data_IF_267284960289
#
_entry.id   IF_267284960289
#
_cell.length_a   1.000
_cell.length_b   1.000
_cell.length_c   1.000
_cell.angle_alpha   90.00
_cell.angle_beta   90.00
_cell.angle_gamma   90.00
#
_symmetry.space_group_name_H-M   'P 1'
#
loop_
_entity.id
_entity.type
_entity.pdbx_description
1 polymer ?
#
# COMPACT_ATOMS: atom_id res chain seq x y z
N UNK A 1 -10.64 -0.63 6.86
CA UNK A 1 -9.95 -0.64 6.04
C UNK A 1 -8.74 0.55 5.41
N UNK A 2 -9.50 1.62 4.89
CA UNK A 2 -8.87 2.72 4.56
C UNK A 2 -7.70 3.51 5.36
N UNK A 3 -8.26 3.63 6.80
CA UNK A 3 -7.43 4.11 8.09
C UNK A 3 -6.07 3.93 8.28
N UNK A 4 -6.50 2.23 8.41
CA UNK A 4 -4.99 1.00 8.31
C UNK A 4 -3.83 1.43 7.19
N UNK A 5 -4.91 1.10 5.59
CA UNK A 5 -3.85 1.85 4.43
C UNK A 5 -3.12 2.73 4.89
N UNK A 6 -3.44 4.13 5.03
CA UNK A 6 -3.33 4.97 5.33
C UNK A 6 -1.91 5.16 6.22
N UNK A 7 -2.37 4.45 7.20
CA UNK A 7 -1.21 4.98 8.53
C UNK A 7 -0.02 4.04 8.43
N UNK A 8 -0.20 2.86 7.75
CA UNK A 8 1.10 1.64 6.80
C UNK A 8 1.49 2.50 5.82
N UNK A 9 1.37 3.43 4.88
CA UNK A 9 1.80 3.93 4.15
C UNK A 9 2.41 5.42 4.51
N UNK A 10 2.03 5.85 5.63
CA UNK A 10 2.33 7.16 5.94
C UNK A 10 3.78 6.46 6.88
N UNK A 11 3.57 5.95 7.44
CA UNK A 11 4.82 4.77 8.53
C UNK A 11 6.12 4.65 7.30
N UNK A 12 5.84 4.20 6.47
CA UNK A 12 6.93 3.50 5.44
C UNK A 12 7.22 4.49 4.59
N UNK A 13 6.51 5.48 4.00
CA UNK A 13 6.99 6.55 3.60
C UNK A 13 7.48 7.66 4.59
N UNK A 14 7.58 7.76 5.43
CA UNK A 14 8.05 8.57 6.32
C UNK A 14 7.55 9.98 6.41
N UNK A 15 6.24 10.06 5.80
CA UNK A 15 5.33 11.20 5.65
C UNK A 15 4.27 11.08 6.50
N UNK A 16 4.44 11.95 7.49
CA UNK A 16 2.81 11.83 8.42
C UNK A 16 1.44 13.02 7.92
N UNK A 17 1.91 13.58 6.99
CA UNK A 17 0.96 14.42 6.30
C UNK A 17 0.39 13.79 5.34
N UNK A 18 0.78 12.44 4.82
CA UNK A 18 0.52 11.73 3.43
C UNK A 18 -1.34 11.71 3.36
N UNK A 19 -1.71 12.75 2.32
CA UNK A 19 -3.26 12.86 1.45
C UNK A 19 -3.44 11.30 1.15
N UNK A 20 -5.01 11.05 0.93
CA UNK A 20 -5.31 10.55 1.09
C UNK A 20 -5.31 9.94 -1.05
N UNK A 21 -4.84 10.99 -1.43
CA UNK A 21 -4.85 11.26 -2.94
C UNK A 21 -3.43 11.57 -3.41
N UNK A 22 -2.72 12.06 -2.74
CA UNK A 22 -1.50 12.03 -2.84
C UNK A 22 -0.74 10.66 -3.44
N UNK A 23 0.24 11.01 -4.31
CA UNK A 23 1.19 9.89 -5.26
C UNK A 23 1.74 9.51 -4.17
N UNK A 24 2.49 8.24 -3.58
CA UNK A 24 3.12 8.17 -3.21
C UNK A 24 4.72 8.40 -3.52
N UNK A 25 5.09 8.74 -5.56
CA UNK A 25 5.85 9.22 -5.68
C UNK A 25 6.29 10.38 -5.55
N UNK A 26 5.50 11.54 -5.50
CA UNK A 26 5.29 12.79 -5.80
C UNK A 26 5.76 13.20 -4.30
N UNK A 27 5.36 12.61 -3.64
CA UNK A 27 5.96 12.70 -1.69
C UNK A 27 7.05 11.89 -1.43
N UNK A 28 7.65 11.60 -2.39
CA UNK A 28 9.25 10.63 -2.21
C UNK A 28 9.79 9.40 -2.27
N UNK A 29 8.29 8.88 -2.52
CA UNK A 29 8.74 7.24 -2.40
C UNK A 29 9.03 6.46 -3.71
N UNK A 30 10.16 5.55 -2.90
CA UNK A 30 10.29 4.82 -3.51
C UNK A 30 10.60 3.45 -3.50
N UNK A 31 11.51 2.42 -4.53
CA UNK A 31 11.31 0.95 -4.45
C UNK A 31 11.53 0.27 -3.52
N UNK A 32 12.53 1.39 -2.43
CA UNK A 32 12.37 0.46 -1.12
C UNK A 32 11.37 0.43 -0.24
N UNK A 33 10.90 2.00 0.16
CA UNK A 33 9.22 2.05 0.83
C UNK A 33 8.24 1.67 0.14
N UNK A 34 8.42 1.23 -0.97
CA UNK A 34 7.19 0.46 -1.50
C UNK A 34 7.24 -1.06 -1.58
N UNK A 35 8.71 -1.28 -1.32
CA UNK A 35 8.89 -2.92 -0.66
C UNK A 35 8.23 -2.86 0.78
N UNK A 36 8.78 -2.03 1.99
CA UNK A 36 8.02 -1.78 3.02
C UNK A 36 6.76 -1.57 3.19
N UNK A 37 6.03 -1.15 2.14
CA UNK A 37 4.39 -0.98 1.96
C UNK A 37 4.09 -1.80 1.88
N UNK A 38 4.41 -3.09 0.43
CA UNK A 38 3.90 -4.39 0.70
C UNK A 38 4.18 -5.39 1.77
N UNK A 39 5.57 -5.18 1.84
CA UNK A 39 5.72 -6.28 3.63
C UNK A 39 4.42 -6.21 4.26
N UNK A 40 4.55 -4.54 4.78
CA UNK A 40 3.26 -3.85 5.98
C UNK A 40 1.95 -4.73 5.72
N UNK A 41 1.62 -4.55 4.40
CA UNK A 41 0.02 -4.32 3.88
C UNK A 41 -0.05 -5.88 4.00
N UNK A 42 1.25 -6.87 4.25
CA UNK A 42 0.66 -8.28 4.22
C UNK A 42 1.09 -8.60 5.42
N UNK A 43 1.69 -8.48 6.58
CA UNK A 43 2.01 -9.01 7.81
C UNK A 43 0.58 -8.30 8.77
N UNK A 44 0.30 -6.84 8.16
CA UNK A 44 -0.68 -6.42 9.00
C UNK A 44 -2.37 -6.58 8.76
N UNK A 45 -2.37 -6.80 7.10
CA UNK A 45 -3.73 -6.93 6.60
C UNK A 45 -4.25 -8.16 6.10
N UNK A 46 -3.64 -9.25 5.99
CA UNK A 46 -3.07 -10.76 4.71
C UNK A 46 -3.25 -10.12 3.60
N UNK A 47 -2.66 -9.12 2.90
CA UNK A 47 -3.52 -8.69 1.59
C UNK A 47 -2.10 -8.99 0.98
N UNK A 48 -2.04 -9.37 -0.15
CA UNK A 48 -1.09 -9.91 -0.89
C UNK A 48 -1.25 -8.95 -2.45
N UNK A 49 -0.36 -8.03 -2.32
CA UNK A 49 -0.22 -7.45 -3.75
C UNK A 49 0.95 -7.49 -4.45
N UNK A 50 1.06 -7.66 -5.85
CA UNK A 50 2.46 -7.51 -6.47
C UNK A 50 2.82 -6.03 -6.93
N UNK A 51 4.36 -5.82 -7.28
CA UNK A 51 4.89 -4.59 -6.88
C UNK A 51 4.60 -3.76 -8.24
N UNK A 52 4.06 -4.29 -9.13
CA UNK A 52 3.31 -3.60 -10.69
C UNK A 52 1.72 -3.05 -10.15
N UNK A 53 1.19 -3.59 -9.27
CA UNK A 53 -0.24 -3.21 -9.13
C UNK A 53 -0.01 -2.25 -8.00
N UNK A 54 1.24 -2.16 -7.25
CA UNK A 54 1.37 -1.13 -5.98
C UNK A 54 2.08 0.28 -6.55
N UNK A 55 2.93 0.28 -7.88
CA UNK A 55 3.72 1.03 -8.51
C UNK A 55 2.14 1.74 -9.36
N UNK A 56 1.21 0.70 -10.19
CA UNK A 56 0.11 1.38 -10.71
C UNK A 56 -1.24 2.25 -9.19
N UNK A 57 -1.51 1.67 -8.48
CA UNK A 57 -2.19 2.15 -7.12
C UNK A 57 -1.15 2.91 -6.54
N UNK A 58 -0.57 4.07 -6.81
CA UNK A 58 0.62 4.61 -5.91
C UNK A 58 -0.26 5.75 -4.44
N UNK A 59 -1.42 5.29 -4.66
CA UNK A 59 -2.31 6.29 -3.94
C UNK A 59 -2.96 5.93 -2.55
N UNK A 60 -3.38 6.12 -1.61
CA UNK A 60 -3.91 5.65 -0.74
C UNK A 60 -5.36 5.43 -0.86
N UNK A 61 -6.21 5.97 -1.69
CA UNK A 61 -7.50 5.87 -2.12
C UNK A 61 -7.21 4.62 -3.03
N UNK A 62 -5.96 5.07 -4.27
CA UNK A 62 -6.06 3.73 -5.55
C UNK A 62 -6.20 2.45 -5.08
N UNK A 63 -4.86 2.06 -3.74
CA UNK A 63 -4.73 1.16 -2.81
C UNK A 63 -5.80 0.05 -2.18
N UNK A 64 -6.98 1.53 -1.69
CA UNK A 64 -8.01 0.69 -1.02
C UNK A 64 -8.97 0.27 -1.95
N UNK A 65 -8.86 0.62 -3.30
CA UNK A 65 -9.99 -0.15 -4.10
C UNK A 65 -9.04 -0.99 -4.93
N UNK A 66 -7.90 -1.18 -4.77
CA UNK A 66 -7.57 -2.11 -5.39
C UNK A 66 -7.24 -3.29 -4.64
N UNK A 67 -6.93 -3.25 -3.42
CA UNK A 67 -6.66 -4.50 -2.43
C UNK A 67 -7.99 -5.14 -1.84
N UNK A 68 -8.54 -6.35 -2.44
CA UNK A 68 -9.38 -6.90 -1.19
C UNK A 68 -8.48 -7.61 -0.31
N UNK A 69 -9.40 -8.10 0.96
CA UNK A 69 -8.60 -9.44 1.58
C UNK A 69 -8.49 -10.28 0.79
N UNK A 70 -7.44 -10.74 0.45
CA UNK A 70 -7.35 -12.26 0.32
C UNK A 70 -8.04 -13.00 1.24
N UNK A 71 -9.12 -13.29 0.90
CA UNK A 71 -9.87 -14.54 1.41
C UNK A 71 -9.41 -16.03 0.50
N UNK A 72 -8.36 -16.23 0.37
CA UNK A 72 -7.65 -17.63 -0.02
C UNK A 72 -7.80 -18.08 -1.80
N UNK A 73 -6.95 -17.69 -2.07
CA UNK A 73 -6.52 -18.21 -3.16
C UNK A 73 -5.21 -18.55 -3.31
N UNK A 74 -4.31 -19.15 -2.88
CA UNK A 74 -2.98 -20.06 -3.05
C UNK A 74 -3.36 -21.32 -3.50
N UNK A 75 -4.72 -21.17 -4.80
CA UNK A 75 -4.18 -22.87 -5.53
C UNK A 75 -3.45 -22.83 -7.14
N UNK A 76 -2.15 -23.95 -6.39
CA UNK A 76 -1.20 -24.14 -7.55
C UNK A 76 0.07 -24.89 -6.39
#
# INVERSE_FOLDING_TARGET
>A
MLNAIHEICAKALDYPQLKLDDDFFDVGGHSLMMAEIQRQLHEELKVQIDMESLFRNSSVIQLSKAIQPSFSQQAG
#
